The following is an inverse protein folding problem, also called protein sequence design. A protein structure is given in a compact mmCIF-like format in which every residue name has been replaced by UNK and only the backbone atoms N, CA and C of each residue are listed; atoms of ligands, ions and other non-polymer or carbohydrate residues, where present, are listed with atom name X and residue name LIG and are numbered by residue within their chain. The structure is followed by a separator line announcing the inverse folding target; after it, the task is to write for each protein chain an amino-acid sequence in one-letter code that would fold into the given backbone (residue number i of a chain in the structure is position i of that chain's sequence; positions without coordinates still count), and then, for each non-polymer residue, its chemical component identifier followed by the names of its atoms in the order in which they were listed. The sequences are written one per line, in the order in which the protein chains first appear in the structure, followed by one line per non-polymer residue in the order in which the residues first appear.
data_IF_679936884150
#
_entry.id   IF_679936884150
#
_cell.length_a   1.000
_cell.length_b   1.000
_cell.length_c   1.000
_cell.angle_alpha   90.00
_cell.angle_beta   90.00
_cell.angle_gamma   90.00
#
_symmetry.space_group_name_H-M   'P 1'
#
loop_
_entity.id
_entity.type
_entity.pdbx_description
1 polymer ?
#
# COMPACT_ATOMS: atom_id res chain seq x y z
N UNK A 1 19.16 -6.71 17.10
CA UNK A 1 17.25 -6.15 17.87
C UNK A 1 17.56 -4.57 18.13
N UNK A 2 16.74 -4.31 16.88
CA UNK A 2 16.44 -2.84 16.85
C UNK A 2 16.49 -2.03 18.03
N UNK A 3 16.85 -1.20 18.73
CA UNK A 3 16.73 -0.34 20.10
C UNK A 3 16.62 0.79 19.73
N UNK A 4 15.77 1.69 19.06
CA UNK A 4 15.62 3.33 18.54
C UNK A 4 16.20 4.06 19.53
N UNK A 5 16.24 3.83 20.81
CA UNK A 5 16.80 4.72 21.59
C UNK A 5 18.31 4.48 22.83
N UNK A 6 18.74 4.06 22.00
CA UNK A 6 20.08 4.36 22.71
C UNK A 6 21.15 4.69 21.30
N UNK A 7 21.07 5.71 20.83
CA UNK A 7 21.93 6.54 20.39
C UNK A 7 22.90 7.34 21.45
N UNK A 8 24.39 7.14 21.58
CA UNK A 8 24.73 7.56 22.34
C UNK A 8 25.01 8.99 22.40
N UNK A 9 24.96 9.15 23.52
CA UNK A 9 24.57 11.19 23.90
C UNK A 9 24.09 11.43 25.19
N UNK A 10 24.48 12.51 25.21
CA UNK A 10 24.03 13.27 26.85
C UNK A 10 23.02 12.60 27.09
N UNK A 11 23.41 12.05 28.73
CA UNK A 11 22.28 10.88 29.23
C UNK A 11 21.55 12.67 29.97
N UNK A 12 20.03 12.75 29.76
CA UNK A 12 19.29 13.25 30.85
C UNK A 12 18.99 12.28 32.22
N UNK A 13 18.77 11.16 32.04
CA UNK A 13 18.52 10.17 33.13
C UNK A 13 18.47 8.93 33.07
N UNK A 14 19.25 8.26 33.69
CA UNK A 14 18.73 7.03 33.37
C UNK A 14 18.56 5.97 34.96
N UNK A 15 17.52 4.96 34.60
CA UNK A 15 17.36 4.53 35.58
C UNK A 15 17.79 3.01 35.85
N UNK A 16 18.61 2.43 36.95
CA UNK A 16 18.73 1.35 36.96
C UNK A 16 17.82 0.43 37.59
N UNK A 17 16.73 -0.68 36.84
CA UNK A 17 15.78 -1.38 37.58
C UNK A 17 16.93 -2.83 37.67
N UNK A 18 17.34 -3.39 38.56
CA UNK A 18 17.89 -4.62 39.32
C UNK A 18 18.76 -5.02 38.16
N UNK A 19 19.03 -5.26 36.49
CA UNK A 19 19.87 -5.71 35.75
C UNK A 19 19.56 -4.86 34.38
N UNK A 20 18.54 -3.87 34.51
CA UNK A 20 18.90 -3.04 32.67
C UNK A 20 19.13 -1.55 33.21
N UNK A 21 19.73 -1.15 32.40
CA UNK A 21 20.28 0.27 32.54
C UNK A 21 18.93 1.28 31.29
N UNK A 22 18.24 1.26 31.73
CA UNK A 22 17.31 2.83 30.83
C UNK A 22 17.71 3.79 30.85
N UNK A 23 18.81 4.26 30.04
CA UNK A 23 18.89 5.31 29.31
C UNK A 23 17.88 6.41 28.66
N UNK A 24 17.27 7.70 28.84
CA UNK A 24 16.93 8.15 28.03
C UNK A 24 17.86 9.72 27.43
N UNK A 25 18.23 9.25 26.48
CA UNK A 25 19.21 10.35 25.72
C UNK A 25 18.60 11.29 24.99
N UNK A 26 18.73 12.74 25.09
CA UNK A 26 18.10 13.76 24.24
C UNK A 26 17.78 13.80 23.29
N UNK A 27 18.98 12.73 22.39
CA UNK A 27 18.94 12.70 20.47
C UNK A 27 17.94 11.49 20.64
N UNK A 28 18.03 10.48 21.14
CA UNK A 28 16.81 9.72 21.29
C UNK A 28 15.59 9.63 21.50
N UNK A 29 14.76 11.60 21.93
CA UNK A 29 14.08 11.74 22.21
C UNK A 29 13.41 12.38 20.73
N UNK A 30 14.51 13.69 20.17
CA UNK A 30 14.30 14.04 18.87
C UNK A 30 14.26 12.87 17.70
N UNK A 31 15.10 11.94 17.49
CA UNK A 31 14.76 10.64 16.48
C UNK A 31 13.16 10.06 16.67
N UNK A 32 13.08 10.01 18.18
CA UNK A 32 11.30 9.06 17.92
C UNK A 32 10.43 10.25 17.88
N UNK A 33 10.44 11.04 18.08
CA UNK A 33 9.41 12.25 17.66
C UNK A 33 9.58 12.65 16.17
N UNK A 34 10.38 12.74 15.59
CA UNK A 34 10.40 12.77 14.00
C UNK A 34 10.14 11.27 13.11
N UNK A 35 10.69 10.04 13.80
CA UNK A 35 9.60 8.98 13.38
C UNK A 35 7.50 8.54 13.48
N UNK A 36 7.82 9.14 14.73
CA UNK A 36 6.38 8.97 14.77
C UNK A 36 5.43 9.92 13.85
N UNK A 37 6.57 10.83 13.45
CA UNK A 37 5.57 12.43 12.70
C UNK A 37 5.83 12.20 11.20
N UNK A 38 6.92 11.21 11.22
CA UNK A 38 7.40 10.70 9.79
C UNK A 38 5.71 9.62 9.22
N UNK A 39 5.79 8.71 10.05
CA UNK A 39 4.60 7.44 10.16
C UNK A 39 3.39 8.12 9.96
N UNK A 40 3.10 9.07 10.79
CA UNK A 40 1.61 9.74 10.63
C UNK A 40 1.44 10.03 9.59
N UNK A 41 2.71 11.21 9.35
CA UNK A 41 2.48 11.66 8.13
C UNK A 41 1.98 10.92 6.45
N UNK A 42 2.84 9.70 6.71
CA UNK A 42 2.61 8.81 5.38
C UNK A 42 1.44 8.21 5.77
N UNK A 43 0.72 7.59 6.53
CA UNK A 43 -0.73 7.37 6.75
C UNK A 43 -1.47 8.63 6.40
N UNK A 44 -1.28 9.36 6.73
CA UNK A 44 -2.65 10.35 6.66
C UNK A 44 -2.46 11.15 4.87
N UNK A 45 -0.98 10.78 4.00
CA UNK A 45 -1.22 10.92 2.62
C UNK A 45 -1.71 9.71 2.26
N UNK A 46 -1.42 8.92 2.46
CA UNK A 46 -1.79 7.17 1.56
C UNK A 46 -3.36 7.38 1.69
N UNK A 47 -3.94 7.52 2.49
CA UNK A 47 -5.42 7.70 2.94
C UNK A 47 -6.25 8.95 2.20
N UNK A 48 -5.37 10.28 2.32
CA UNK A 48 -5.96 10.70 1.06
C UNK A 48 -6.10 10.83 -0.22
N UNK A 49 -4.93 10.41 -0.63
CA UNK A 49 -4.37 9.60 -2.04
C UNK A 49 -5.44 8.54 -2.41
N UNK A 50 -5.79 7.30 -1.68
CA UNK A 50 -6.77 6.32 -1.82
C UNK A 50 -8.15 6.81 -1.69
N UNK A 51 -8.67 7.99 -0.86
CA UNK A 51 -9.97 8.55 -1.03
C UNK A 51 -9.74 9.44 -2.16
N UNK A 52 -9.32 10.14 -2.99
CA UNK A 52 -8.79 11.34 -3.94
C UNK A 52 -9.01 10.86 -5.22
N UNK A 53 -8.55 9.54 -5.33
CA UNK A 53 -8.00 8.82 -6.90
C UNK A 53 -8.99 7.41 -6.88
N UNK A 54 -9.35 7.57 -7.97
CA UNK A 54 -10.48 6.72 -8.35
C UNK A 54 -9.30 5.01 -8.90
N UNK A 55 -10.17 4.22 -8.64
CA UNK A 55 -9.49 2.91 -9.46
C UNK A 55 -9.39 3.41 -10.99
N UNK A 56 -10.22 3.63 -11.73
CA UNK A 56 -10.08 4.17 -13.38
C UNK A 56 -9.26 4.88 -13.26
N UNK A 57 -8.96 6.06 -12.77
CA UNK A 57 -7.97 7.06 -12.80
C UNK A 57 -6.07 6.69 -12.82
N UNK A 58 -6.27 5.41 -11.45
CA UNK A 58 -4.85 4.46 -11.38
C UNK A 58 -4.33 3.86 -12.61
N UNK A 59 -5.40 3.22 -12.99
CA UNK A 59 -5.40 2.32 -13.99
C UNK A 59 -4.83 2.93 -15.51
N UNK A 60 -5.38 4.04 -15.75
CA UNK A 60 -5.19 4.84 -16.91
C UNK A 60 -3.92 5.70 -16.80
N UNK A 61 -3.26 6.06 -15.70
CA UNK A 61 -2.24 6.46 -14.59
C UNK A 61 -1.02 5.37 -15.33
N UNK A 62 -1.07 3.38 -15.17
CA UNK A 62 -0.29 3.11 -15.63
C UNK A 62 -0.39 3.11 -17.17
N UNK A 63 -1.40 2.98 -18.50
CA UNK A 63 -1.39 3.02 -19.52
C UNK A 63 -0.44 4.20 -19.52
N UNK A 64 -0.51 5.46 -19.04
CA UNK A 64 0.26 6.60 -19.25
C UNK A 64 1.66 6.48 -18.98
N UNK A 65 2.05 5.13 -18.30
CA UNK A 65 3.29 5.19 -18.00
C UNK A 65 3.60 3.61 -19.75
N UNK A 66 3.07 3.50 -19.78
CA UNK A 66 3.08 2.34 -21.12
C UNK A 66 3.47 1.22 -20.71
N UNK A 67 2.70 0.45 -19.38
CA UNK A 67 2.49 -0.94 -19.39
C UNK A 67 1.15 -1.32 -20.39
N UNK A 68 1.81 -2.71 -20.91
CA UNK A 68 1.00 -3.37 -21.68
C UNK A 68 -0.66 -3.18 -21.65
N UNK A 69 -1.35 -3.20 -22.56
CA UNK A 69 -2.38 -2.92 -22.69
C UNK A 69 -3.37 -4.39 -22.17
N UNK A 70 -2.89 -5.62 -22.23
CA UNK A 70 -3.65 -6.40 -21.78
C UNK A 70 -3.35 -6.41 -20.62
N UNK A 71 -2.50 -6.20 -19.73
CA UNK A 71 -2.21 -6.26 -18.28
C UNK A 71 -3.19 -5.01 -17.63
N UNK A 72 -3.49 -3.63 -18.32
CA UNK A 72 -4.31 -3.08 -17.89
C UNK A 72 -5.73 -3.40 -17.75
N UNK A 73 -5.80 -4.34 -18.86
CA UNK A 73 -7.13 -5.24 -19.10
C UNK A 73 -7.57 -6.02 -17.98
N UNK A 74 -6.68 -7.11 -17.89
CA UNK A 74 -6.78 -8.00 -16.58
C UNK A 74 -6.91 -7.03 -15.50
N UNK A 75 -6.24 -6.18 -15.39
CA UNK A 75 -6.53 -5.65 -14.02
C UNK A 75 -7.97 -4.78 -13.96
N UNK A 76 -8.37 -4.37 -14.73
CA UNK A 76 -9.47 -3.83 -14.66
C UNK A 76 -10.81 -4.77 -14.81
N UNK A 77 -10.92 -6.15 -15.34
CA UNK A 77 -11.66 -7.16 -15.25
C UNK A 77 -11.58 -7.61 -13.53
N UNK A 78 -10.60 -7.47 -13.04
CA UNK A 78 -10.08 -8.44 -11.65
C UNK A 78 -10.88 -7.36 -10.86
N UNK A 79 -10.77 -6.16 -11.19
CA UNK A 79 -11.45 -5.17 -10.04
C UNK A 79 -13.25 -5.47 -10.18
N UNK A 80 -13.88 -4.99 -11.62
CA UNK A 80 -14.84 -5.31 -11.41
C UNK A 80 -15.28 -6.09 -11.21
N UNK A 81 -14.74 -7.60 -11.39
CA UNK A 81 -15.19 -8.77 -11.07
C UNK A 81 -15.16 -9.56 -9.58
N UNK A 82 -14.13 -8.31 -8.94
CA UNK A 82 -13.67 -9.25 -7.22
C UNK A 82 -15.21 -8.97 -6.62
N UNK A 83 -15.94 -7.53 -6.77
CA UNK A 83 -16.88 -7.30 -5.98
C UNK A 83 -18.27 -8.76 -6.25
N UNK A 84 -18.23 -8.92 -7.68
CA UNK A 84 -19.21 -9.97 -7.65
C UNK A 84 -18.86 -11.36 -7.53
N UNK A 85 -17.76 -11.81 -7.40
CA UNK A 85 -17.12 -12.81 -6.60
C UNK A 85 -17.10 -12.92 -4.97
N UNK A 86 -16.94 -11.68 -4.41
CA UNK A 86 -17.52 -10.96 -3.25
C UNK A 86 -18.87 -11.72 -2.96
N UNK A 87 -20.05 -11.18 -3.82
CA UNK A 87 -21.27 -11.49 -3.07
C UNK A 87 -21.67 -12.98 -3.39
N UNK A 88 -21.05 -13.38 -4.38
CA UNK A 88 -21.49 -14.87 -4.77
C UNK A 88 -20.93 -15.63 -3.58
N UNK A 89 -19.28 -15.24 -3.06
CA UNK A 89 -19.13 -15.91 -1.70
C UNK A 89 -19.69 -15.58 -0.40
N UNK A 90 -20.54 -14.24 -0.57
CA UNK A 90 -21.23 -14.20 0.51
C UNK A 90 -22.53 -15.12 0.75
N UNK A 91 -22.53 -15.42 -0.65
CA UNK A 91 -24.14 -16.19 -0.70
C UNK A 91 -23.58 -17.80 -0.65
N UNK A 92 -23.29 -18.07 -0.53
CA UNK A 92 -22.13 -19.34 -0.74
C UNK A 92 -22.23 -19.76 1.36
N UNK A 93 -21.68 -18.78 1.66
CA UNK A 93 -21.50 -18.45 3.21
C UNK A 93 -22.69 -18.52 3.69
N UNK A 94 -23.79 -17.67 3.21
CA UNK A 94 -24.90 -17.33 3.62
C UNK A 94 -26.18 -19.19 3.86
N UNK A 95 -25.77 -19.66 2.77
CA UNK A 95 -26.17 -21.02 2.51
C UNK A 95 -25.54 -22.03 3.28
N UNK A 96 -24.20 -21.78 3.30
CA UNK A 96 -23.40 -22.90 4.71
C UNK A 96 -24.22 -22.39 5.94
N UNK A 97 -24.19 -21.28 6.34
CA UNK A 97 -25.16 -20.84 7.54
C UNK A 97 -26.22 -21.73 8.13
N UNK A 98 -27.04 -21.81 6.54
CA UNK A 98 -28.36 -22.23 7.28
C UNK A 98 -28.00 -24.28 7.25
N UNK A 99 -27.32 -24.33 6.35
CA UNK A 99 -27.61 -25.93 5.85
C UNK A 99 -26.39 -26.85 7.03
N UNK A 100 -25.30 -25.90 7.46
CA UNK A 100 -24.17 -26.45 8.78
C UNK A 100 -24.79 -26.08 9.64
N UNK A 101 -24.33 -27.25 10.87
CA UNK A 101 -24.80 -26.63 12.57
C UNK A 101 -23.16 -27.40 13.15
N UNK A 102 -21.98 -27.98 11.91
CA UNK A 102 -21.06 -28.62 12.50
C UNK A 102 -20.38 -28.41 13.50
N UNK A 103 -19.89 -28.80 14.66
CA UNK A 103 -18.64 -27.95 15.79
C UNK A 103 -17.43 -28.21 14.94
N UNK A 104 -17.20 -29.56 14.86
CA UNK A 104 -15.22 -30.19 14.30
C UNK A 104 -14.77 -28.86 13.28
N UNK A 105 -13.95 -28.47 13.99
CA UNK A 105 -12.81 -27.42 12.59
C UNK A 105 -12.34 -28.56 11.03
N UNK A 106 -12.20 -30.28 11.33
CA UNK A 106 -12.07 -30.78 10.20
C UNK A 106 -13.53 -30.89 9.00
N UNK A 107 -14.42 -30.72 9.32
CA UNK A 107 -15.76 -30.74 8.43
C UNK A 107 -15.91 -29.02 7.81
N UNK A 108 -15.47 -28.20 9.08
CA UNK A 108 -15.58 -27.01 8.78
C UNK A 108 -14.78 -26.63 7.55
N UNK A 109 -13.02 -27.21 7.32
CA UNK A 109 -12.38 -26.90 6.09
C UNK A 109 -12.65 -27.85 5.11
N UNK A 110 -13.72 -28.90 5.15
CA UNK A 110 -13.90 -29.84 4.04
C UNK A 110 -14.81 -28.89 3.08
N UNK A 111 -16.13 -28.33 3.91
CA UNK A 111 -17.50 -27.07 3.92
C UNK A 111 -16.43 -26.01 2.82
N UNK A 112 -15.95 -25.59 3.38
CA UNK A 112 -14.84 -24.29 2.34
C UNK A 112 -14.13 -24.97 1.57
N UNK A 113 -13.24 -25.87 1.39
CA UNK A 113 -12.87 -26.38 0.31
C UNK A 113 -13.91 -26.38 -1.14
N UNK A 114 -15.14 -27.14 -0.82
CA UNK A 114 -16.55 -27.62 -1.22
C UNK A 114 -16.80 -26.11 -1.60
N UNK A 115 -17.14 -25.24 -1.04
CA UNK A 115 -17.87 -23.34 -1.68
C UNK A 115 -16.26 -23.07 -2.67
N UNK A 116 -15.14 -23.19 -2.43
CA UNK A 116 -14.22 -22.60 -3.19
C UNK A 116 -14.46 -23.22 -4.84
N UNK A 117 -14.77 -24.91 -4.64
CA UNK A 117 -15.06 -25.58 -5.97
C UNK A 117 -15.83 -24.98 -6.76
N UNK A 118 -17.42 -24.46 -5.79
CA UNK A 118 -18.60 -24.62 -6.75
C UNK A 118 -17.97 -22.77 -6.83
N UNK A 119 -17.73 -22.30 -6.14
CA UNK A 119 -17.29 -20.59 -6.80
C UNK A 119 -15.98 -20.42 -8.22
N UNK A 120 -15.05 -20.96 -8.01
CA UNK A 120 -14.40 -21.67 -9.10
C UNK A 120 -15.30 -21.87 -10.53
N UNK A 121 -15.56 -23.15 -10.26
CA UNK A 121 -16.78 -23.27 -11.30
C UNK A 121 -17.53 -22.27 -12.18
N UNK A 122 -18.33 -21.87 -11.24
CA UNK A 122 -18.81 -20.10 -11.36
C UNK A 122 -18.49 -19.14 -12.23
N UNK A 123 -17.08 -18.70 -12.13
CA UNK A 123 -16.11 -18.19 -12.17
C UNK A 123 -16.04 -18.14 -13.88
N UNK A 124 -15.49 -19.88 -13.58
CA UNK A 124 -14.81 -20.02 -15.07
C UNK A 124 -15.83 -19.93 -16.36
N UNK A 125 -16.88 -20.84 -15.81
CA UNK A 125 -18.61 -20.35 -16.87
C UNK A 125 -18.80 -18.59 -17.40
N UNK A 126 -18.66 -17.94 -16.25
CA UNK A 126 -18.86 -16.64 -16.36
C UNK A 126 -18.14 -16.12 -17.08
N UNK A 127 -16.47 -16.59 -16.80
CA UNK A 127 -15.40 -15.86 -17.68
C UNK A 127 -15.74 -16.12 -19.13
N UNK A 128 -16.08 -17.42 -19.63
CA UNK A 128 -16.22 -17.76 -21.00
C UNK A 128 -17.60 -17.28 -21.15
N UNK A 129 -18.79 -16.73 -20.66
CA UNK A 129 -19.74 -16.48 -21.36
C UNK A 129 -19.57 -14.89 -21.46
N UNK A 130 -18.51 -13.95 -20.48
CA UNK A 130 -17.80 -13.14 -21.06
C UNK A 130 -17.20 -12.63 -22.39
N UNK A 131 -16.38 -13.90 -22.51
CA UNK A 131 -15.35 -13.82 -23.23
C UNK A 131 -16.27 -13.91 -24.79
N UNK A 132 -17.19 -14.81 -24.38
CA UNK A 132 -18.05 -14.77 -26.11
C UNK A 132 -18.57 -14.30 -26.33
N UNK A 133 -19.54 -12.82 -25.24
CA UNK A 133 -20.00 -12.17 -25.74
C UNK A 133 -19.03 -10.88 -25.99
N UNK A 134 -17.59 -10.44 -25.78
CA UNK A 134 -16.29 -9.84 -26.20
C UNK A 134 -16.29 -10.14 -27.74
N UNK A 135 -16.55 -11.51 -28.01
CA UNK A 135 -16.07 -11.72 -29.20
C UNK A 135 -17.16 -11.16 -30.38
N UNK A 136 -18.64 -11.51 -30.20
CA UNK A 136 -19.74 -11.00 -30.68
C UNK A 136 -19.91 -9.56 -31.02
N UNK A 137 -19.33 -8.53 -30.06
CA UNK A 137 -19.13 -7.16 -29.88
C UNK A 137 -18.09 -6.25 -30.59
N UNK A 138 -17.13 -7.41 -31.16
CA UNK A 138 -16.33 -7.01 -31.92
C UNK A 138 -14.71 -6.95 -31.37
N UNK A 139 -14.62 -7.59 -30.44
CA UNK A 139 -13.15 -7.37 -29.52
C UNK A 139 -12.12 -7.82 -30.59
N UNK A 140 -11.14 -7.34 -30.63
CA UNK A 140 -10.13 -7.44 -31.01
C UNK A 140 -8.82 -7.57 -30.65
N UNK A 141 -8.89 -7.98 -28.94
CA UNK A 141 -7.68 -7.80 -28.43
C UNK A 141 -7.20 -6.73 -27.51
N UNK A 142 -8.29 -5.66 -28.01
CA UNK A 142 -7.16 -4.08 -27.46
C UNK A 142 -8.67 -3.90 -26.27
N UNK A 143 -7.99 -3.18 -24.86
CA UNK A 143 -9.13 -2.60 -24.52
C UNK A 143 -9.06 -1.15 -24.38
N UNK A 144 -10.75 -1.05 -25.02
CA UNK A 144 -11.16 0.46 -25.49
C UNK A 144 -11.16 0.94 -23.99
N UNK A 145 -9.90 2.13 -23.68
CA UNK A 145 -9.74 2.90 -22.41
C UNK A 145 -11.24 4.00 -23.23
N UNK A 146 -12.26 4.14 -22.41
CA UNK A 146 -12.91 5.16 -23.26
C UNK A 146 -13.18 6.70 -22.08
N UNK A 147 -12.12 7.18 -21.51
CA UNK A 147 -12.21 7.84 -20.56
C UNK A 147 -10.92 8.30 -20.31
N UNK A 148 -11.04 10.12 -21.49
CA UNK A 148 -9.85 10.53 -21.31
C UNK A 148 -9.28 12.16 -19.83
N UNK A 149 -8.39 11.17 -19.57
CA UNK A 149 -7.56 12.46 -18.62
C UNK A 149 -7.67 13.62 -18.49
N UNK A 150 -8.10 14.66 -18.26
CA UNK A 150 -8.34 16.12 -18.47
C UNK A 150 -7.17 16.56 -17.24
N UNK A 151 -5.94 16.68 -17.73
CA UNK A 151 -5.18 17.80 -16.89
C UNK A 151 -5.68 19.00 -16.55
N UNK A 152 -5.54 19.61 -15.17
CA UNK A 152 -6.74 20.56 -14.53
C UNK A 152 -5.15 21.34 -13.80
N UNK A 153 -5.50 22.66 -14.38
CA UNK A 153 -4.23 24.01 -13.64
C UNK A 153 -3.93 23.21 -12.19
N UNK A 154 -4.90 22.90 -10.97
CA UNK A 154 -4.80 22.22 -10.00
C UNK A 154 -3.75 21.47 -9.74
N UNK A 155 -3.71 20.11 -10.69
CA UNK A 155 -2.52 19.23 -10.87
C UNK A 155 -1.52 19.73 -11.38
N UNK A 156 -1.14 20.90 -11.88
CA UNK A 156 0.12 21.48 -12.14
C UNK A 156 0.88 21.92 -10.73
N UNK A 157 -0.56 23.23 -9.74
CA UNK A 157 -0.17 23.31 -8.65
C UNK A 157 0.75 22.21 -7.44
N UNK A 158 -0.40 21.10 -7.74
CA UNK A 158 0.19 19.98 -7.02
C UNK A 158 2.02 19.58 -6.91
N UNK A 159 2.14 18.97 -8.33
CA UNK A 159 3.07 18.33 -9.05
C UNK A 159 4.04 19.86 -8.53
N UNK A 160 3.92 20.90 -8.45
CA UNK A 160 4.87 21.88 -8.21
C UNK A 160 4.95 21.60 -6.87
N UNK A 161 4.21 21.68 -5.65
CA UNK A 161 4.03 21.81 -4.67
C UNK A 161 4.66 20.47 -3.90
N UNK A 162 4.80 19.38 -4.63
CA UNK A 162 5.31 17.79 -4.22
C UNK A 162 6.94 18.05 -5.07
N UNK A 163 7.25 18.67 -5.94
CA UNK A 163 8.61 18.80 -5.97
C UNK A 163 9.79 20.05 -4.88
N UNK A 164 8.79 21.14 -4.65
CA UNK A 164 9.30 22.03 -3.49
C UNK A 164 9.44 21.51 -2.66
N UNK A 165 8.43 20.36 -1.89
CA UNK A 165 8.76 19.76 -0.55
C UNK A 165 9.51 18.56 -0.89
N UNK A 166 9.96 17.94 -1.93
CA UNK A 166 11.10 16.93 -2.43
C UNK A 166 12.40 17.57 -2.39
N UNK A 167 12.62 18.69 -2.62
CA UNK A 167 13.70 19.16 -2.86
C UNK A 167 14.16 19.98 -1.42
N UNK A 168 12.79 20.16 -0.66
CA UNK A 168 13.08 20.73 1.07
C UNK A 168 14.04 19.34 1.58
N UNK A 169 12.91 18.29 1.95
CA UNK A 169 13.33 16.94 2.13
C UNK A 169 14.83 16.77 1.81
N UNK A 170 15.10 16.68 0.40
CA UNK A 170 16.91 16.33 -0.08
C UNK A 170 17.67 17.01 0.66
N UNK A 171 17.24 18.13 0.92
CA UNK A 171 17.91 19.35 1.44
C UNK A 171 18.55 19.18 2.43
N UNK A 172 17.32 18.87 3.45
CA UNK A 172 17.56 18.38 4.76
C UNK A 172 17.93 17.27 4.96
N UNK A 173 18.30 15.88 4.32
CA UNK A 173 18.70 15.15 4.31
C UNK A 173 20.49 15.18 3.94
N UNK A 174 20.53 16.17 3.06
CA UNK A 174 22.17 16.68 2.65
C UNK A 174 22.25 17.14 3.99
N UNK A 175 21.69 18.45 4.65
CA UNK A 175 22.53 19.32 5.72
C UNK A 175 22.46 18.04 6.76
N UNK A 176 21.71 16.98 7.19
CA UNK A 176 22.13 16.15 7.87
C UNK A 176 23.42 15.29 8.06
N UNK A 177 23.37 15.04 6.72
CA UNK A 177 24.68 14.02 6.50
C UNK A 177 26.03 15.08 6.50
N UNK A 178 25.88 16.47 5.94
CA UNK A 178 27.31 16.76 6.13
C UNK A 178 27.63 17.37 7.53
N UNK A 179 26.76 17.74 8.52
CA UNK A 179 26.42 17.96 9.53
C UNK A 179 27.53 16.86 9.95
N UNK A 180 27.00 15.62 10.30
CA UNK A 180 27.57 13.95 10.62
C UNK A 180 29.06 14.04 10.17
N UNK A 181 29.17 14.16 8.81
CA UNK A 181 30.70 14.11 8.20
C UNK A 181 31.69 15.05 9.32
N UNK A 182 31.26 16.19 9.19
CA UNK A 182 32.00 17.13 10.03
C UNK A 182 32.55 16.85 10.96
N UNK A 183 31.68 16.62 12.05
CA UNK A 183 31.79 15.89 13.50
C UNK A 183 32.47 14.78 13.40
N UNK A 184 32.77 13.91 12.50
CA UNK A 184 33.92 12.81 12.36
C UNK A 184 35.21 13.16 11.98
N UNK A 185 34.94 14.10 11.24
CA UNK A 185 36.68 14.55 10.38
C UNK A 185 37.66 15.82 12.44
N UNK A 186 36.82 15.92 13.03
CA UNK A 186 37.64 16.15 14.19
C UNK A 186 38.65 15.13 14.70
N UNK A 187 37.91 14.20 14.71
CA UNK A 187 38.32 13.11 15.54
C UNK A 187 39.76 12.07 14.99
N UNK A 188 40.13 13.09 13.86
CA UNK A 188 41.52 12.13 13.08
C UNK A 188 42.56 13.38 13.02
N UNK A 189 42.51 14.89 13.29
CA UNK A 189 43.57 15.67 13.71
C UNK A 189 44.35 15.71 15.06
N UNK A 190 43.62 14.60 15.73
CA UNK A 190 44.20 14.62 17.28
C UNK A 190 45.15 13.09 17.58
N UNK A 191 45.80 12.60 16.60
CA UNK A 191 46.48 11.77 16.71
C UNK A 191 47.54 11.92 16.07
#
# INVERSE_FOLDING_TARGET
MFVPFVKQGHMCWSVKIYNWELGVTYEGIWTFLNIVIKSSLSVLLLVIASSTTTFSDFLKGLDLLRIPQLMIMITSFMYRYIFVLFDEAKRLMRARSIRYFGSRYKEQFRVIGYMIGVLFIRTYERAERIYNAMIVRGFNGKAISINHLRFSCMDFLFIAGIFISLIFIISGLIYKIEHVKINDTHLWHGL
#
